data_IF_893068903297
#
_entry.id   IF_893068903297
#
_cell.length_a   1.000
_cell.length_b   1.000
_cell.length_c   1.000
_cell.angle_alpha   90.00
_cell.angle_beta   90.00
_cell.angle_gamma   90.00
#
_symmetry.space_group_name_H-M   'P 1'
#
loop_
_entity.id
_entity.type
_entity.pdbx_description
1 polymer ?
#
# COMPACT_ATOMS: atom_id res chain seq x y z
N UNK A 1 -9.49 -7.80 -9.75
CA UNK A 1 -9.27 -6.29 -8.85
C UNK A 1 -8.41 -5.37 -9.88
N UNK A 2 -9.00 -4.26 -10.07
CA UNK A 2 -7.99 -3.78 -10.93
C UNK A 2 -7.33 -3.23 -10.13
N UNK A 3 -6.21 -2.29 -10.98
CA UNK A 3 -4.92 -2.03 -10.74
C UNK A 3 -4.37 -0.85 -11.45
N UNK A 4 -3.32 -0.11 -10.84
CA UNK A 4 -3.04 1.46 -11.41
C UNK A 4 -1.68 0.97 -12.52
N UNK A 5 -2.07 0.37 -13.55
CA UNK A 5 -0.95 -0.13 -14.44
C UNK A 5 -1.15 -0.03 -15.72
N UNK A 6 -0.80 -0.75 -16.63
CA UNK A 6 -0.76 -0.49 -17.70
C UNK A 6 -2.11 -0.41 -18.80
N UNK A 7 -3.01 -0.88 -18.12
CA UNK A 7 -4.72 -0.74 -18.25
C UNK A 7 -5.36 0.32 -17.91
N UNK A 8 -4.89 0.47 -16.91
CA UNK A 8 -5.22 1.89 -16.11
C UNK A 8 -4.88 3.16 -17.03
N UNK A 9 -3.88 3.33 -17.32
CA UNK A 9 -3.18 4.11 -18.78
C UNK A 9 -3.53 4.34 -19.77
N UNK A 10 -4.04 2.77 -20.33
CA UNK A 10 -5.13 2.88 -21.76
C UNK A 10 -6.02 3.39 -21.47
N UNK A 11 -6.56 3.59 -20.72
CA UNK A 11 -8.01 3.92 -20.47
C UNK A 11 -8.00 5.01 -20.69
N UNK A 12 -6.81 5.97 -19.72
CA UNK A 12 -6.49 7.24 -19.71
C UNK A 12 -6.31 7.85 -21.18
N UNK A 13 -5.57 6.74 -21.60
CA UNK A 13 -5.59 7.50 -23.21
C UNK A 13 -6.30 7.47 -24.37
N UNK A 14 -7.57 6.40 -24.42
CA UNK A 14 -8.50 5.87 -24.53
C UNK A 14 -9.78 7.45 -24.22
N UNK A 15 -9.29 7.55 -22.95
CA UNK A 15 -10.52 9.08 -22.69
C UNK A 15 -10.06 9.92 -23.40
N UNK A 16 -8.46 10.47 -23.56
CA UNK A 16 -8.19 11.71 -23.78
C UNK A 16 -8.47 11.89 -25.65
N UNK A 17 -8.60 10.57 -26.29
CA UNK A 17 -8.71 10.68 -27.20
C UNK A 17 -10.43 10.91 -27.79
N UNK A 18 -11.33 10.81 -26.77
CA UNK A 18 -12.54 10.80 -26.84
C UNK A 18 -12.51 12.14 -26.20
N UNK A 19 -11.81 13.38 -26.08
CA UNK A 19 -12.20 14.38 -25.40
C UNK A 19 -12.41 14.34 -24.03
N UNK A 20 -12.39 13.54 -23.76
CA UNK A 20 -12.97 13.44 -22.12
C UNK A 20 -11.97 14.41 -21.33
N UNK A 21 -11.98 15.10 -20.29
CA UNK A 21 -11.24 16.01 -19.69
C UNK A 21 -11.86 15.58 -17.86
N UNK A 22 -12.63 14.81 -17.93
CA UNK A 22 -12.82 14.52 -16.39
C UNK A 22 -13.27 13.01 -16.20
N UNK A 23 -12.40 12.41 -15.36
CA UNK A 23 -13.21 10.51 -15.37
C UNK A 23 -13.49 10.69 -13.72
N UNK A 24 -14.47 10.25 -13.25
CA UNK A 24 -15.22 10.31 -11.86
C UNK A 24 -14.80 8.60 -11.13
N UNK A 25 -14.11 8.46 -10.14
CA UNK A 25 -13.60 7.10 -9.54
C UNK A 25 -13.91 7.30 -8.20
N UNK A 26 -14.16 6.10 -7.69
CA UNK A 26 -14.21 5.72 -6.11
C UNK A 26 -12.82 6.18 -5.38
N UNK A 27 -13.21 6.71 -4.11
CA UNK A 27 -11.81 6.75 -3.39
C UNK A 27 -10.70 5.73 -3.30
N UNK A 28 -9.76 5.91 -4.16
CA UNK A 28 -8.26 5.35 -4.15
C UNK A 28 -7.57 5.07 -2.64
N UNK A 29 -8.45 5.22 -1.13
CA UNK A 29 -7.34 5.38 0.12
C UNK A 29 -7.44 3.48 0.29
N UNK A 30 -7.02 3.48 1.35
CA UNK A 30 -6.75 2.44 2.00
C UNK A 30 -8.14 2.02 2.50
N UNK A 31 -8.62 1.00 2.19
CA UNK A 31 -10.03 0.22 3.00
C UNK A 31 -9.96 -0.06 3.92
N UNK A 32 -11.17 0.22 4.84
CA UNK A 32 -11.63 -0.66 5.87
C UNK A 32 -12.65 -1.98 5.96
N UNK A 33 -13.19 -1.57 6.82
CA UNK A 33 -13.99 -2.54 7.24
C UNK A 33 -15.15 -2.49 6.14
N UNK A 34 -15.45 -4.83 5.49
CA UNK A 34 -16.59 -4.59 4.52
C UNK A 34 -15.60 -4.07 3.27
N UNK A 35 -14.32 -3.88 3.19
CA UNK A 35 -13.56 -3.32 1.36
C UNK A 35 -14.31 -2.27 0.86
N UNK A 36 -14.87 -1.47 1.78
CA UNK A 36 -15.46 -0.54 1.10
C UNK A 36 -14.61 1.09 0.84
N UNK A 37 -14.63 1.57 -0.13
CA UNK A 37 -13.61 2.33 -0.90
C UNK A 37 -14.16 3.78 0.37
N UNK A 38 -15.19 4.11 1.18
CA UNK A 38 -15.75 5.06 1.12
C UNK A 38 -15.22 4.81 2.73
N UNK A 39 -14.96 3.73 3.87
CA UNK A 39 -14.28 4.22 4.53
C UNK A 39 -12.89 3.64 4.42
N UNK A 40 -12.21 4.59 4.22
CA UNK A 40 -10.66 4.61 4.02
C UNK A 40 -10.27 5.03 5.15
N UNK A 41 -9.34 4.36 5.86
CA UNK A 41 -8.03 4.38 7.01
C UNK A 41 -7.09 5.51 6.87
N UNK A 42 -7.08 6.80 5.81
CA UNK A 42 -6.33 7.59 5.29
C UNK A 42 -7.04 8.26 4.26
N UNK A 43 -7.18 9.79 4.31
CA UNK A 43 -7.37 10.85 3.19
C UNK A 43 -6.08 10.67 2.82
N UNK A 44 -4.73 10.56 2.93
CA UNK A 44 -3.46 10.80 1.82
C UNK A 44 -2.91 9.20 1.17
N UNK A 45 -3.15 8.37 2.03
CA UNK A 45 -2.70 7.13 1.70
C UNK A 45 -3.36 6.71 0.55
N UNK A 46 -2.34 6.06 -0.44
CA UNK A 46 -3.08 5.09 -1.65
C UNK A 46 -2.95 3.99 -1.38
N UNK A 47 -4.34 3.02 -1.83
CA UNK A 47 -4.45 1.74 -1.56
C UNK A 47 -3.68 0.87 -2.30
N UNK A 48 -2.46 0.68 -1.10
CA UNK A 48 -1.53 -0.82 -1.58
C UNK A 48 -1.62 -2.10 -2.51
N UNK A 49 -3.52 -2.58 -2.36
CA UNK A 49 -3.86 -3.63 -3.70
C UNK A 49 -4.21 -2.71 -4.79
N UNK A 50 -3.61 -1.49 -5.12
CA UNK A 50 -3.99 -0.98 -6.36
C UNK A 50 -2.22 -1.05 -7.08
N UNK A 51 -1.12 -0.94 -6.85
CA UNK A 51 -0.13 -1.15 -6.86
C UNK A 51 -0.08 -2.06 -8.14
N UNK A 52 0.04 -1.78 -9.16
CA UNK A 52 0.12 -3.21 -10.39
C UNK A 52 1.78 -3.77 -10.07
N UNK A 53 1.25 -5.08 -10.36
CA UNK A 53 2.38 -6.43 -10.29
C UNK A 53 3.38 -6.11 -12.04
N UNK A 54 2.81 -5.11 -12.81
CA UNK A 54 3.43 -5.01 -14.40
C UNK A 54 4.20 -4.53 -13.93
N UNK A 55 4.02 -3.49 -13.51
CA UNK A 55 4.70 -1.73 -12.85
C UNK A 55 5.90 -2.09 -12.46
N UNK A 56 5.48 -3.38 -11.28
CA UNK A 56 6.23 -3.97 -10.42
C UNK A 56 7.37 -4.30 -11.40
N UNK A 57 6.99 -5.08 -11.81
CA UNK A 57 8.38 -6.41 -13.37
C UNK A 57 9.20 -5.06 -13.79
N UNK A 58 8.56 -4.05 -14.56
CA UNK A 58 9.25 -3.05 -15.37
C UNK A 58 10.11 -2.84 -14.69
N UNK A 59 9.96 -2.23 -12.98
CA UNK A 59 11.16 -1.32 -12.18
C UNK A 59 11.87 -2.60 -11.61
N UNK A 60 11.82 -3.75 -11.98
CA UNK A 60 13.10 -4.63 -11.65
C UNK A 60 12.37 -5.08 -9.85
N UNK A 61 11.86 -4.47 -9.58
CA UNK A 61 11.43 -5.09 -7.74
C UNK A 61 10.37 -6.26 -7.74
N UNK A 62 9.56 -6.72 -9.07
CA UNK A 62 9.02 -8.22 -8.60
C UNK A 62 9.58 -9.10 -9.89
N UNK A 63 9.74 -9.90 -9.55
CA UNK A 63 10.17 -11.15 -10.25
C UNK A 63 9.29 -12.15 -10.93
N UNK A 64 9.30 -13.22 -11.55
CA UNK A 64 7.82 -14.28 -12.10
C UNK A 64 8.35 -15.69 -11.27
N UNK A 65 10.04 -15.42 -10.90
CA UNK A 65 10.06 -16.59 -9.60
C UNK A 65 9.23 -16.58 -7.84
N UNK A 66 8.92 -14.81 -8.22
CA UNK A 66 8.41 -14.53 -6.32
C UNK A 66 7.06 -14.45 -6.75
N UNK A 67 6.20 -14.59 -7.83
CA UNK A 67 5.01 -14.80 -8.11
C UNK A 67 4.47 -16.65 -8.73
N UNK A 68 5.38 -17.43 -8.58
CA UNK A 68 4.98 -18.51 -9.60
C UNK A 68 4.17 -19.10 -8.62
N UNK A 69 4.16 -19.14 -7.39
CA UNK A 69 2.87 -19.74 -6.66
C UNK A 69 1.48 -19.16 -6.46
N UNK A 70 1.36 -17.70 -6.82
CA UNK A 70 0.63 -16.63 -6.77
C UNK A 70 -0.60 -17.44 -7.26
N UNK A 71 -1.89 -17.99 -6.34
CA UNK A 71 -3.41 -18.59 -7.04
C UNK A 71 -3.81 -17.65 -8.15
N UNK A 72 -4.40 -18.44 -8.48
CA UNK A 72 -5.73 -18.20 -9.90
C UNK A 72 -6.72 -17.96 -9.05
N UNK A 73 -7.34 -16.96 -9.42
CA UNK A 73 -8.34 -16.37 -8.94
C UNK A 73 -9.78 -16.41 -10.19
N UNK A 74 -11.16 -16.57 -9.61
CA UNK A 74 -12.24 -16.77 -10.40
C UNK A 74 -11.68 -15.08 -11.41
N UNK A 75 -12.60 -15.14 -12.70
CA UNK A 75 -12.96 -14.36 -13.51
C UNK A 75 -13.78 -13.75 -13.68
N UNK A 76 -15.17 -14.24 -13.27
CA UNK A 76 -16.14 -13.68 -13.18
C UNK A 76 -16.89 -12.62 -11.63
N UNK A 77 -15.74 -12.69 -10.62
CA UNK A 77 -16.23 -11.83 -9.56
C UNK A 77 -15.01 -11.71 -8.74
N UNK A 78 -14.78 -11.19 -7.50
CA UNK A 78 -13.68 -10.84 -6.99
C UNK A 78 -14.07 -11.24 -5.47
N UNK A 79 -13.03 -12.27 -5.37
CA UNK A 79 -13.07 -12.95 -3.62
C UNK A 79 -11.94 -11.79 -2.87
N UNK A 80 -12.40 -11.10 -2.31
CA UNK A 80 -11.54 -10.50 -1.60
C UNK A 80 -10.71 -10.89 -0.85
N UNK A 81 -11.00 -11.81 0.17
CA UNK A 81 -10.10 -12.18 1.13
C UNK A 81 -8.85 -13.17 0.87
N UNK A 82 -9.44 -13.99 -0.08
CA UNK A 82 -8.13 -14.25 -0.70
C UNK A 82 -7.06 -13.81 -1.39
N UNK A 83 -7.92 -12.73 -2.38
CA UNK A 83 -7.06 -12.13 -2.82
C UNK A 83 -5.94 -11.17 -2.67
N UNK A 84 -6.83 -10.41 -1.02
CA UNK A 84 -5.67 -9.15 -0.61
C UNK A 84 -5.02 -9.91 0.34
N UNK A 85 -5.42 -11.44 0.76
CA UNK A 85 -4.35 -12.33 1.83
C UNK A 85 -2.68 -12.31 0.33
N UNK A 86 -3.28 -12.90 -0.50
CA UNK A 86 -1.73 -13.15 -1.51
C UNK A 86 -1.20 -12.17 -2.21
N UNK A 87 -1.55 -10.87 -2.77
CA UNK A 87 -1.36 -9.60 -2.59
C UNK A 87 -0.59 -9.21 -1.75
N UNK A 88 -1.08 -9.12 -0.36
CA UNK A 88 -0.17 -8.39 0.41
C UNK A 88 0.80 -9.23 0.76
N UNK A 89 1.24 -10.86 0.73
CA UNK A 89 1.85 -11.55 0.81
C UNK A 89 3.41 -11.05 -0.74
N UNK A 90 2.75 -10.69 -1.72
CA UNK A 90 3.77 -10.60 -2.53
C UNK A 90 4.69 -8.94 -2.23
N UNK A 91 3.47 -7.82 -2.21
CA UNK A 91 3.72 -6.69 -1.73
C UNK A 91 5.01 -6.82 -0.47
N UNK A 92 4.53 -7.70 0.08
CA UNK A 92 5.57 -7.70 1.24
C UNK A 92 6.94 -7.67 0.76
N UNK A 93 6.87 -8.88 0.09
CA UNK A 93 8.83 -9.30 -0.27
C UNK A 93 8.93 -8.04 -1.21
N UNK A 94 7.85 -7.51 -2.25
CA UNK A 94 8.56 -6.55 -2.59
C UNK A 94 9.10 -5.25 -1.74
N UNK A 95 8.68 -5.15 -0.82
CA UNK A 95 9.06 -4.27 0.28
C UNK A 95 10.44 -4.53 1.34
N UNK A 96 10.46 -5.89 1.26
CA UNK A 96 11.53 -6.36 2.05
C UNK A 96 12.98 -6.09 0.74
N UNK A 97 12.39 -6.32 -0.02
CA UNK A 97 13.33 -6.85 -1.32
C UNK A 97 13.83 -5.23 -2.09
N UNK A 98 13.06 -4.44 -1.45
CA UNK A 98 13.58 -2.76 -2.79
C UNK A 98 14.71 -2.18 -2.25
N UNK A 99 15.52 -2.22 -1.17
CA UNK A 99 16.79 -1.61 -0.99
C UNK A 99 18.28 -2.61 -1.75
N UNK A 100 17.91 -3.82 -1.76
CA UNK A 100 18.40 -4.47 -2.82
C UNK A 100 18.37 -4.29 -4.23
N UNK A 101 17.26 -4.52 -4.69
CA UNK A 101 15.94 -4.84 -6.21
C UNK A 101 16.26 -2.86 -6.93
N UNK A 102 15.49 -2.03 -5.97
CA UNK A 102 15.69 -0.93 -6.54
C UNK A 102 16.69 -0.59 -7.64
N UNK A 103 16.35 0.40 -8.38
CA UNK A 103 17.39 0.86 -8.89
C UNK A 103 17.89 2.65 -8.04
N UNK A 104 19.38 3.39 -8.27
CA UNK A 104 19.75 4.49 -7.57
C UNK A 104 18.82 5.08 -7.37
N UNK A 105 18.15 5.51 -8.60
CA UNK A 105 17.26 7.29 -9.04
C UNK A 105 16.02 6.74 -8.23
N UNK A 106 15.28 4.78 -8.62
CA UNK A 106 14.17 4.71 -7.44
C UNK A 106 14.58 4.96 -6.10
N UNK A 107 15.73 4.90 -5.15
CA UNK A 107 15.64 4.86 -3.81
C UNK A 107 15.71 6.53 -3.77
N UNK A 108 16.00 6.82 -4.66
CA UNK A 108 16.31 8.32 -4.60
C UNK A 108 15.14 9.37 -4.90
N UNK A 109 14.00 8.65 -5.43
CA UNK A 109 12.68 9.27 -5.28
C UNK A 109 11.77 8.62 -4.44
N UNK A 110 11.87 7.74 -3.50
CA UNK A 110 11.14 7.39 -2.21
C UNK A 110 12.06 7.50 -1.27
N UNK A 111 13.09 8.40 -1.24
CA UNK A 111 13.67 9.42 -0.08
C UNK A 111 12.97 10.69 -0.15
N UNK A 112 13.10 11.01 -1.57
CA UNK A 112 12.46 12.42 -1.41
C UNK A 112 10.96 12.73 -1.60
N UNK A 113 10.38 11.37 -1.86
CA UNK A 113 8.66 11.54 -1.47
C UNK A 113 8.62 11.78 0.55
N UNK A 114 9.35 10.44 0.96
CA UNK A 114 9.37 10.37 2.27
C UNK A 114 10.23 11.76 2.98
N UNK A 115 10.69 12.57 2.27
CA UNK A 115 10.67 13.95 2.99
C UNK A 115 9.67 14.81 3.11
N UNK A 116 8.91 14.90 1.75
CA UNK A 116 8.11 15.93 1.05
C UNK A 116 6.38 15.41 1.93
N UNK A 117 6.55 14.55 2.41
CA UNK A 117 5.22 13.65 2.87
C UNK A 117 5.30 13.38 4.03
N UNK A 118 6.27 13.86 4.69
CA UNK A 118 7.05 13.26 6.29
C UNK A 118 5.60 14.01 7.26
N UNK A 119 4.80 14.62 6.71
CA UNK A 119 3.86 15.49 7.85
C UNK A 119 2.83 14.45 7.80
N UNK A 120 2.32 13.69 6.94
CA UNK A 120 1.39 12.21 7.14
C UNK A 120 1.93 11.07 6.95
N UNK A 121 2.58 11.04 6.53
CA UNK A 121 3.71 9.05 6.06
C UNK A 121 3.73 8.94 6.99
N UNK A 122 4.87 9.60 7.92
CA UNK A 122 5.08 8.93 9.45
C UNK A 122 3.74 8.40 10.42
N UNK A 123 3.12 9.07 10.34
CA UNK A 123 2.32 9.06 11.22
C UNK A 123 1.23 7.31 10.82
N UNK A 124 0.66 7.61 9.32
CA UNK A 124 0.41 6.70 8.88
C UNK A 124 1.19 5.31 8.86
N UNK A 125 2.30 5.29 8.26
CA UNK A 125 3.22 3.85 8.60
C UNK A 125 3.10 3.64 9.71
N UNK A 126 3.13 4.12 10.96
CA UNK A 126 3.18 3.15 12.02
C UNK A 126 1.50 3.01 12.37
N UNK A 127 1.23 3.94 12.04
CA UNK A 127 -0.46 3.27 12.29
C UNK A 127 -0.98 2.13 11.71
N UNK A 128 -0.12 1.70 10.31
CA UNK A 128 -0.78 0.90 9.78
C UNK A 128 -0.09 -0.53 10.07
N UNK A 129 1.26 -0.31 10.63
CA UNK A 129 1.84 -0.96 11.49
C UNK A 129 1.45 -1.84 12.70
N UNK A 130 0.84 -0.61 13.50
CA UNK A 130 0.40 -0.95 14.65
C UNK A 130 -1.06 -1.54 14.44
N UNK A 131 -1.60 -1.36 13.60
CA UNK A 131 -2.95 -2.01 13.22
C UNK A 131 -3.24 -3.79 12.86
N UNK A 132 -1.84 -4.09 12.39
CA UNK A 132 -1.58 -5.17 11.34
C UNK A 132 -1.07 -5.97 12.90
N UNK A 133 -0.26 -5.74 13.40
CA UNK A 133 -0.09 -5.99 15.16
C UNK A 133 -0.56 -6.38 16.29
N UNK A 134 -2.07 -5.43 15.92
CA UNK A 134 -3.79 -5.41 16.55
C UNK A 134 -4.34 -6.35 15.84
N UNK A 135 -3.98 -7.13 15.04
CA UNK A 135 -4.76 -8.00 14.39
C UNK A 135 -6.04 -7.38 13.70
N UNK A 136 -5.77 -6.04 13.20
CA UNK A 136 -6.90 -5.38 12.32
C UNK A 136 -7.70 -4.42 12.80
N UNK A 137 -8.12 -5.17 14.14
CA UNK A 137 -8.96 -4.48 15.11
C UNK A 137 -8.59 -2.54 15.42
N UNK A 138 -9.55 -2.24 15.86
CA UNK A 138 -10.00 -0.89 15.91
C UNK A 138 -9.10 -0.26 16.66
N UNK A 139 -8.16 0.70 16.59
CA UNK A 139 -7.55 1.33 17.55
C UNK A 139 -7.76 1.82 18.65
N UNK A 140 -8.80 2.19 19.20
CA UNK A 140 -9.77 2.42 20.33
C UNK A 140 -9.48 1.44 21.23
N UNK A 141 -9.26 0.09 20.93
CA UNK A 141 -9.15 -1.01 21.62
C UNK A 141 -7.32 -1.37 21.71
N UNK A 142 -6.67 -0.78 21.65
CA UNK A 142 -5.19 -0.65 21.73
C UNK A 142 -5.06 -0.36 23.16
N UNK A 143 -3.76 -0.48 23.79
CA UNK A 143 -3.16 -0.40 25.15
C UNK A 143 -3.48 1.17 25.43
N UNK A 144 -3.61 1.89 26.14
CA UNK A 144 -3.85 3.05 26.77
C UNK A 144 -2.58 4.09 26.54
N UNK A 145 -1.43 3.93 26.64
CA UNK A 145 -0.60 4.54 26.07
C UNK A 145 0.05 4.64 24.51
N UNK A 146 -0.63 3.28 23.46
CA UNK A 146 -0.75 3.82 21.90
C UNK A 146 -1.45 4.64 22.18
N UNK A 147 -3.05 4.18 22.54
CA UNK A 147 -4.47 4.85 22.46
C UNK A 147 -4.47 6.20 22.51
N UNK A 148 -3.78 6.95 23.88
CA UNK A 148 -3.59 8.22 23.97
C UNK A 148 -2.27 9.30 23.39
N UNK A 149 -2.09 8.06 22.47
CA UNK A 149 -0.73 8.42 21.50
C UNK A 149 0.54 9.34 22.18
N UNK A 150 0.66 9.50 23.93
CA UNK A 150 1.66 8.97 24.61
C UNK A 150 3.37 9.02 23.86
N UNK A 151 4.62 10.20 24.01
CA UNK A 151 5.25 9.92 23.15
C UNK A 151 6.33 9.25 23.53
N UNK A 152 7.03 8.53 24.43
CA UNK A 152 7.45 7.79 25.43
C UNK A 152 6.60 6.25 24.16
N UNK A 153 5.87 5.81 24.36
CA UNK A 153 5.09 4.76 23.79
C UNK A 153 5.23 5.06 22.12
N UNK A 154 4.88 5.82 21.55
CA UNK A 154 5.14 6.28 20.12
C UNK A 154 6.39 5.93 19.89
N UNK A 155 7.07 6.57 20.62
CA UNK A 155 8.68 6.45 20.15
C UNK A 155 9.43 4.80 20.65
N UNK A 156 8.96 4.14 21.51
CA UNK A 156 9.19 2.76 21.57
C UNK A 156 8.71 2.22 20.71
N UNK A 157 7.24 2.24 19.98
CA UNK A 157 6.75 1.50 18.65
C UNK A 157 7.68 2.18 17.65
N UNK A 158 7.52 3.16 17.14
CA UNK A 158 8.79 3.18 15.71
C UNK A 158 9.86 2.59 16.13
N UNK A 159 10.74 2.27 17.30
CA UNK A 159 12.03 1.54 17.35
C UNK A 159 11.85 0.25 17.48
N UNK A 160 10.90 -0.36 17.63
CA UNK A 160 10.36 -1.88 17.84
C UNK A 160 9.75 -2.57 16.47
N UNK A 161 9.47 -1.82 15.56
CA UNK A 161 8.84 -1.56 14.29
C UNK A 161 9.53 -1.03 13.11
N UNK A 162 10.58 -0.73 13.59
CA UNK A 162 10.92 0.23 12.10
C UNK A 162 11.19 -0.49 10.92
N UNK A 163 11.28 -1.84 10.83
CA UNK A 163 11.25 -2.31 9.55
C UNK A 163 10.16 -2.51 9.03
N UNK A 164 9.01 -2.73 9.34
CA UNK A 164 7.45 -2.74 9.22
C UNK A 164 7.06 -1.42 8.80
N UNK A 165 7.72 -0.23 9.86
CA UNK A 165 6.86 1.35 9.15
C UNK A 165 7.83 1.55 7.82
N UNK A 166 9.27 0.99 7.72
CA UNK A 166 9.52 1.26 6.46
C UNK A 166 8.87 0.72 5.16
N UNK A 167 8.75 -0.47 5.43
CA UNK A 167 8.18 -1.67 4.63
C UNK A 167 6.50 -1.13 3.83
N UNK A 168 6.26 -0.74 5.03
CA UNK A 168 4.49 0.63 4.96
C UNK A 168 4.74 1.55 4.07
N UNK A 169 5.98 2.94 4.07
CA UNK A 169 6.46 3.62 3.60
C UNK A 169 7.02 3.37 1.97
N UNK A 170 7.58 2.37 1.38
CA UNK A 170 8.01 1.84 0.05
C UNK A 170 6.80 1.61 -0.28
N UNK A 171 5.69 0.70 -0.14
CA UNK A 171 4.33 0.65 -0.46
C UNK A 171 3.31 2.17 -0.55
N UNK A 172 3.63 2.89 -0.16
CA UNK A 172 2.89 4.47 -0.34
C UNK A 172 3.42 5.03 -1.47
#
# INVERSE_FOLDING_TARGET
MGEIGPEAHRWLAHLNTMSQKLWQVLPLGPTGYGDSPYQTLSTFAGNTMLISFDSLRDEGLLREEDIRDFPSFPESHVDYGPVLTARAAVLYQVAKSFSRRASASLKAGWMQFCEKETNWLEDYALFATLKKKHGGGPWTKWPEPLRGRQPAALSAARKEHATEIKYSKILQ
#
